data_IF_864760783155
#
_entry.id   IF_864760783155
#
_cell.length_a   1.000
_cell.length_b   1.000
_cell.length_c   1.000
_cell.angle_alpha   90.00
_cell.angle_beta   90.00
_cell.angle_gamma   90.00
#
_symmetry.space_group_name_H-M   'P 1'
#
loop_
_entity.id
_entity.type
_entity.pdbx_description
1 polymer ?
#
# COMPACT_ATOMS: atom_id res chain seq x y z
N UNK A 1 -23.90 7.78 -8.14
CA UNK A 1 -22.92 9.29 -7.96
C UNK A 1 -24.14 10.15 -7.73
N UNK A 2 -25.13 9.86 -6.73
CA UNK A 2 -26.02 10.57 -5.89
C UNK A 2 -25.72 12.03 -4.57
N UNK A 3 -24.29 11.78 -4.04
CA UNK A 3 -24.32 11.87 -2.87
C UNK A 3 -22.70 12.73 -3.25
N UNK A 4 -22.19 13.00 -4.48
CA UNK A 4 -20.73 13.19 -4.60
C UNK A 4 -19.86 12.49 -3.98
N UNK A 5 -20.20 10.98 -3.13
CA UNK A 5 -19.06 10.67 -2.31
C UNK A 5 -18.23 9.78 -3.53
N UNK A 6 -17.33 9.51 -3.18
CA UNK A 6 -16.07 9.09 -3.87
C UNK A 6 -15.50 8.15 -3.99
N UNK A 7 -15.71 6.94 -4.62
CA UNK A 7 -15.19 5.29 -4.19
C UNK A 7 -13.52 5.42 -4.38
N UNK A 8 -13.39 4.78 -3.48
CA UNK A 8 -12.12 3.91 -3.12
C UNK A 8 -12.45 2.53 -3.33
N UNK A 9 -11.26 2.19 -3.43
CA UNK A 9 -10.79 0.75 -3.61
C UNK A 9 -9.63 0.46 -3.13
N UNK A 10 -9.84 -0.64 -2.09
CA UNK A 10 -8.19 -1.20 -1.25
C UNK A 10 -7.42 -2.33 -1.79
N UNK A 11 -6.39 -1.95 -2.45
CA UNK A 11 -5.89 -2.96 -3.83
C UNK A 11 -4.81 -3.81 -2.27
N UNK A 12 -4.30 -3.65 -1.38
CA UNK A 12 -3.24 -4.57 -0.94
C UNK A 12 -4.10 -5.75 -0.59
N UNK A 13 -3.12 -6.84 -0.64
CA UNK A 13 -4.06 -8.11 -0.11
C UNK A 13 -3.36 -9.06 1.45
N UNK A 14 -2.90 -7.75 1.76
CA UNK A 14 -2.61 -8.19 3.36
C UNK A 14 -0.89 -8.35 3.05
N UNK A 15 -0.53 -8.37 4.37
CA UNK A 15 1.01 -8.12 4.98
C UNK A 15 1.20 -9.62 5.17
N UNK A 16 2.84 -9.99 4.66
CA UNK A 16 3.72 -10.96 4.77
C UNK A 16 4.92 -10.93 5.83
N UNK A 17 5.05 -12.02 6.05
CA UNK A 17 6.42 -11.45 6.93
C UNK A 17 8.05 -11.61 6.31
N UNK A 18 8.51 -10.27 6.59
CA UNK A 18 10.18 -10.40 5.67
C UNK A 18 11.08 -11.27 5.86
N UNK A 19 11.11 -11.89 5.20
CA UNK A 19 12.38 -12.82 5.77
C UNK A 19 13.69 -12.43 6.05
N UNK A 20 14.57 -12.41 7.09
CA UNK A 20 15.52 -11.77 7.56
C UNK A 20 15.63 -10.76 7.77
N UNK A 21 14.43 -10.00 8.87
CA UNK A 21 13.93 -9.24 9.86
C UNK A 21 13.77 -9.50 11.32
N UNK A 22 13.49 -8.59 11.87
CA UNK A 22 13.06 -8.79 13.32
C UNK A 22 11.73 -9.10 13.28
N UNK A 23 10.64 -9.77 13.02
CA UNK A 23 9.77 -9.89 12.33
C UNK A 23 8.92 -8.50 12.01
N UNK A 24 9.43 -7.95 11.26
CA UNK A 24 8.79 -6.67 9.98
C UNK A 24 8.17 -7.25 8.82
N UNK A 25 7.04 -6.61 8.66
CA UNK A 25 5.86 -7.01 7.41
C UNK A 25 6.36 -5.96 6.04
N UNK A 26 5.99 -6.93 4.90
CA UNK A 26 5.95 -6.09 3.94
C UNK A 26 4.44 -6.55 2.94
N UNK A 27 3.96 -5.95 2.28
CA UNK A 27 2.61 -5.81 1.63
C UNK A 27 2.46 -6.43 0.06
N UNK A 28 1.66 -7.58 0.55
CA UNK A 28 1.41 -8.21 -0.70
C UNK A 28 0.33 -7.53 -1.74
N UNK A 29 0.66 -7.65 -2.83
CA UNK A 29 -0.57 -7.41 -4.02
C UNK A 29 0.12 -7.05 -5.24
N UNK A 30 1.31 -6.55 -5.22
CA UNK A 30 1.64 -6.11 -6.64
C UNK A 30 1.43 -6.64 -8.01
N UNK A 31 1.82 -8.27 -8.14
CA UNK A 31 1.74 -8.86 -9.01
C UNK A 31 0.40 -8.68 -9.87
N UNK A 32 -0.91 -8.68 -9.14
CA UNK A 32 -2.31 -8.90 -9.62
C UNK A 32 -2.58 -7.23 -9.64
N UNK A 33 -1.85 -6.22 -9.49
CA UNK A 33 -1.89 -4.75 -9.20
C UNK A 33 -2.58 -4.14 -11.23
N UNK A 34 -1.82 -4.32 -11.81
CA UNK A 34 -2.28 -3.41 -12.99
C UNK A 34 -3.65 -4.32 -13.78
N UNK A 35 -3.92 -5.79 -13.64
CA UNK A 35 -5.16 -6.51 -13.93
C UNK A 35 -6.49 -5.60 -12.81
N UNK A 36 -5.87 -5.42 -11.35
CA UNK A 36 -6.80 -5.17 -10.92
C UNK A 36 -7.30 -3.24 -10.94
N UNK A 37 -6.30 -3.05 -11.21
CA UNK A 37 -6.54 -1.37 -11.94
C UNK A 37 -7.29 -1.08 -12.96
N UNK A 38 -7.16 -1.92 -13.66
CA UNK A 38 -7.86 -2.19 -15.12
C UNK A 38 -9.57 -2.60 -15.10
N UNK A 39 -9.61 -3.85 -13.90
CA UNK A 39 -11.12 -3.97 -12.72
C UNK A 39 -11.65 -3.32 -12.76
N UNK A 40 -10.79 -1.66 -11.69
CA UNK A 40 -11.67 -0.83 -10.90
C UNK A 40 -12.35 0.27 -11.78
N UNK A 41 -11.20 0.45 -12.84
CA UNK A 41 -11.24 1.63 -13.51
C UNK A 41 -12.77 1.67 -14.17
N UNK A 42 -13.51 0.05 -14.66
CA UNK A 42 -14.52 -0.17 -15.19
C UNK A 42 -15.94 0.75 -13.89
N UNK A 43 -15.24 0.47 -12.46
CA UNK A 43 -16.30 0.71 -11.83
C UNK A 43 -16.02 2.03 -11.20
N UNK A 44 -15.58 2.98 -12.45
CA UNK A 44 -15.77 4.71 -11.42
C UNK A 44 -14.62 4.85 -10.65
N UNK A 45 -13.69 3.69 -9.84
CA UNK A 45 -13.26 4.30 -8.87
C UNK A 45 -11.98 5.75 -8.78
N UNK A 46 -11.82 6.46 -8.21
CA UNK A 46 -11.04 7.60 -7.85
C UNK A 46 -10.04 7.85 -6.70
N UNK A 47 -9.93 6.21 -6.13
CA UNK A 47 -9.19 6.64 -4.93
C UNK A 47 -8.35 5.24 -5.31
N UNK A 48 -7.50 4.91 -4.48
CA UNK A 48 -6.64 3.33 -3.96
C UNK A 48 -5.78 3.50 -3.31
N UNK A 49 -6.07 2.62 -2.18
CA UNK A 49 -5.20 2.23 -0.62
C UNK A 49 -4.43 1.31 -0.61
N UNK A 50 -2.73 1.76 -0.35
CA UNK A 50 -1.99 0.57 0.11
C UNK A 50 -1.34 1.39 1.37
N UNK A 51 -1.58 -0.06 2.34
CA UNK A 51 -1.24 -0.17 3.70
C UNK A 51 0.07 -0.73 3.70
N UNK A 52 1.14 0.15 3.87
CA UNK A 52 2.48 -0.11 4.67
C UNK A 52 2.27 -0.32 6.35
N UNK A 53 2.98 -1.33 6.73
CA UNK A 53 2.86 -0.97 8.24
C UNK A 53 4.35 -1.29 8.99
N UNK A 54 5.07 -0.48 9.48
CA UNK A 54 6.04 -0.78 10.25
C UNK A 54 5.89 -0.71 11.72
N UNK A 55 7.50 -1.54 12.27
CA UNK A 55 7.09 -1.84 13.75
C UNK A 55 7.89 -0.18 14.56
N UNK A 56 7.39 -0.31 15.60
CA UNK A 56 8.43 0.63 16.21
C UNK A 56 9.17 0.09 17.30
N UNK A 57 10.38 0.19 17.69
CA UNK A 57 11.23 -0.62 18.58
C UNK A 57 13.01 -0.16 18.23
N UNK A 58 13.59 -0.27 19.03
CA UNK A 58 15.11 -0.12 19.37
C UNK A 58 15.77 0.40 18.38
N UNK A 59 15.82 -1.17 17.47
CA UNK A 59 16.34 -1.17 16.20
C UNK A 59 15.74 -1.19 15.05
N UNK A 60 14.07 -0.93 15.33
CA UNK A 60 12.80 -0.98 14.31
C UNK A 60 12.14 0.20 13.96
N UNK A 61 12.31 0.43 12.53
CA UNK A 61 11.96 -0.03 11.46
C UNK A 61 13.67 -0.12 11.18
N UNK A 62 13.58 -1.53 10.52
CA UNK A 62 15.43 -1.83 9.37
C UNK A 62 15.59 -1.25 8.39
N UNK A 63 16.37 -0.69 8.09
CA UNK A 63 16.65 -0.23 6.64
C UNK A 63 16.27 -1.18 5.54
N UNK A 64 15.82 -2.60 5.89
CA UNK A 64 15.56 -3.56 4.89
C UNK A 64 14.32 -3.19 4.35
N UNK A 65 13.28 -2.96 5.87
CA UNK A 65 11.95 -3.16 5.63
C UNK A 65 11.46 -1.44 5.34
N UNK A 66 12.60 -0.42 5.77
CA UNK A 66 12.23 0.64 5.31
C UNK A 66 12.00 0.41 3.63
N UNK A 67 13.16 0.05 3.19
CA UNK A 67 13.54 0.27 1.45
C UNK A 67 12.46 -0.48 0.84
N UNK A 68 11.98 -1.77 1.43
CA UNK A 68 11.52 -2.79 0.25
C UNK A 68 9.92 -2.13 0.65
N UNK A 69 9.27 -2.01 1.84
CA UNK A 69 8.04 -0.96 1.91
C UNK A 69 7.98 0.21 1.02
N UNK A 70 8.86 0.97 1.00
CA UNK A 70 8.78 1.88 0.24
C UNK A 70 9.38 2.08 -1.44
N UNK A 71 10.16 0.80 -1.69
CA UNK A 71 9.80 0.47 -3.26
C UNK A 71 8.29 0.07 -3.43
N UNK A 72 7.86 -0.90 -2.66
CA UNK A 72 6.42 -1.50 -3.07
C UNK A 72 5.86 -0.38 -3.27
N UNK A 73 5.50 0.61 -2.60
CA UNK A 73 5.06 1.64 -2.54
C UNK A 73 4.68 2.86 -3.55
N UNK A 74 6.19 2.90 -4.25
CA UNK A 74 6.59 3.61 -5.33
C UNK A 74 5.87 2.85 -6.43
N UNK A 75 5.99 1.34 -6.46
CA UNK A 75 6.05 0.80 -7.65
C UNK A 75 4.52 0.49 -7.65
N UNK A 76 3.43 1.03 -6.81
CA UNK A 76 1.92 0.77 -6.63
C UNK A 76 1.49 2.45 -7.02
N UNK A 77 2.21 3.37 -6.24
CA UNK A 77 1.86 4.62 -7.15
C UNK A 77 2.25 4.97 -8.92
N UNK A 78 3.19 4.30 -9.03
CA UNK A 78 3.42 4.60 -10.78
C UNK A 78 2.62 3.62 -11.35
N UNK A 79 1.95 2.81 -11.19
CA UNK A 79 1.12 1.51 -12.05
C UNK A 79 -0.43 2.15 -11.82
N UNK A 80 -0.50 3.07 -10.57
CA UNK A 80 -1.84 3.36 -10.54
C UNK A 80 -1.45 5.11 -11.17
N UNK A 81 -0.78 5.61 -11.18
CA UNK A 81 -1.15 7.12 -12.05
C UNK A 81 -0.82 6.38 -13.73
N UNK A 82 -0.04 5.40 -13.90
CA UNK A 82 -0.20 4.82 -15.46
C UNK A 82 -1.33 4.99 -16.01
N UNK A 83 -2.50 4.05 -15.15
CA UNK A 83 -3.86 3.48 -15.67
C UNK A 83 -4.66 4.36 -15.37
N UNK A 84 -4.17 5.59 -14.48
CA UNK A 84 -5.36 6.83 -14.14
C UNK A 84 -5.07 7.72 -13.54
N UNK A 85 -4.44 9.04 -14.23
CA UNK A 85 -4.21 10.37 -13.43
C UNK A 85 -5.11 10.73 -12.19
N UNK A 86 -6.64 10.17 -12.09
CA UNK A 86 -6.88 10.63 -11.21
C UNK A 86 -7.46 9.71 -10.01
N UNK A 87 -6.43 8.51 -9.75
CA UNK A 87 -6.40 7.99 -8.91
C UNK A 87 -5.18 8.61 -7.58
N UNK A 88 -5.85 8.90 -6.64
CA UNK A 88 -5.23 9.44 -5.80
C UNK A 88 -4.83 8.25 -4.87
N UNK A 89 -3.76 8.27 -4.61
CA UNK A 89 -3.05 6.90 -3.81
C UNK A 89 -2.54 7.95 -2.36
N UNK A 90 -3.67 6.59 -1.33
CA UNK A 90 -3.07 7.23 0.15
C UNK A 90 -2.29 5.84 0.79
N UNK A 91 -1.74 6.27 0.89
CA UNK A 91 -0.44 5.73 2.00
C UNK A 91 -0.47 5.86 3.62
N UNK A 92 -1.05 4.42 4.20
CA UNK A 92 -1.42 4.12 5.53
C UNK A 92 -0.22 3.09 6.39
N UNK A 93 0.73 4.55 6.89
CA UNK A 93 1.84 4.00 7.77
C UNK A 93 0.98 3.67 8.84
N UNK A 94 1.08 2.15 9.78
CA UNK A 94 0.43 1.96 10.83
C UNK A 94 1.63 1.49 11.31
N UNK A 95 1.99 1.92 12.55
CA UNK A 95 3.20 2.09 13.54
C UNK A 95 2.89 1.30 14.49
N UNK A 96 3.01 0.21 14.42
CA UNK A 96 3.13 -0.72 16.02
C UNK A 96 4.31 -0.34 16.74
N UNK A 97 4.17 -0.23 17.77
CA UNK A 97 5.07 -0.14 19.11
C UNK A 97 4.53 0.55 20.80
N UNK A 98 4.84 0.08 21.58
CA UNK A 98 4.76 0.57 23.07
C UNK A 98 5.29 1.42 22.89
N UNK A 99 5.68 2.56 23.39
CA UNK A 99 6.11 3.69 24.19
C UNK A 99 5.32 4.37 25.15
N UNK A 100 6.65 3.61 25.74
CA UNK A 100 6.03 4.63 27.26
C UNK A 100 5.76 6.05 27.40
#
# INVERSE_FOLDING_TARGET
>A
KKKGIVSGVKLDKGLLPLIGSEAECTTAGLVDLDQQCQFYKKFECHFAKWRCVYRVGDNLPSPLAISNNAETLARFASICQYHSSSLIVSHTVCMTGWYP
#
